data_IF_236906409364
#
_entry.id   IF_236906409364
#
_cell.length_a   1.000
_cell.length_b   1.000
_cell.length_c   1.000
_cell.angle_alpha   90.00
_cell.angle_beta   90.00
_cell.angle_gamma   90.00
#
_symmetry.space_group_name_H-M   'P 1'
#
loop_
_entity.id
_entity.type
_entity.pdbx_description
1 polymer ?
#
# COMPACT_ATOMS: atom_id res chain seq x y z
N UNK A 1 35.67 5.88 -11.92
CA UNK A 1 35.23 5.62 -10.05
C UNK A 1 33.53 6.41 -10.76
N UNK A 2 32.38 5.24 -9.98
CA UNK A 2 31.36 5.21 -10.29
C UNK A 2 30.71 6.11 -9.31
N UNK A 3 29.88 7.23 -9.92
CA UNK A 3 28.88 8.10 -9.16
C UNK A 3 27.92 7.27 -9.14
N UNK A 4 27.70 6.42 -8.39
CA UNK A 4 26.87 6.14 -6.98
C UNK A 4 25.77 7.39 -7.13
N UNK A 5 24.89 7.86 -7.73
CA UNK A 5 23.85 8.71 -7.80
C UNK A 5 22.83 8.02 -6.85
N UNK A 6 23.04 7.67 -5.43
CA UNK A 6 22.11 7.45 -4.59
C UNK A 6 21.18 7.93 -4.89
N UNK A 7 19.85 7.46 -5.75
CA UNK A 7 18.71 8.33 -5.70
C UNK A 7 17.74 8.17 -4.39
N UNK A 8 17.66 9.77 -4.29
CA UNK A 8 16.92 9.95 -3.19
C UNK A 8 15.30 9.58 -3.23
N UNK A 9 15.23 8.48 -3.13
CA UNK A 9 13.86 7.71 -2.87
C UNK A 9 12.88 8.78 -1.64
N UNK A 10 12.69 9.51 -1.77
CA UNK A 10 11.97 10.37 -0.72
C UNK A 10 11.63 9.61 0.19
N UNK A 11 11.73 9.01 1.15
CA UNK A 11 11.08 7.93 2.47
C UNK A 11 9.83 8.51 2.77
N UNK A 12 8.94 8.20 1.71
CA UNK A 12 7.18 8.75 2.15
C UNK A 12 6.65 8.12 3.31
N UNK A 13 5.91 8.85 3.86
CA UNK A 13 5.77 8.38 5.24
C UNK A 13 4.42 7.30 4.69
N UNK A 14 3.66 6.79 5.88
CA UNK A 14 2.24 6.30 5.46
C UNK A 14 1.22 7.23 4.66
N UNK A 15 1.02 8.42 5.63
CA UNK A 15 0.22 9.82 5.31
C UNK A 15 0.53 9.97 4.15
N UNK A 16 1.54 10.27 3.18
CA UNK A 16 1.68 10.70 2.36
C UNK A 16 1.51 9.60 1.21
N UNK A 17 2.12 8.25 1.10
CA UNK A 17 1.78 7.18 0.72
C UNK A 17 0.38 6.90 0.44
N UNK A 18 -0.68 7.54 1.56
CA UNK A 18 -2.05 7.25 1.30
C UNK A 18 -2.57 8.28 0.80
N UNK A 19 -2.12 9.66 0.83
CA UNK A 19 -2.85 10.64 0.20
C UNK A 19 -2.34 11.29 -1.13
N UNK A 20 -1.38 10.04 -1.87
CA UNK A 20 -1.06 9.96 -3.18
C UNK A 20 -1.83 9.10 -3.76
N UNK A 21 -2.15 7.68 -3.21
CA UNK A 21 -3.04 7.08 -3.62
C UNK A 21 -4.53 7.72 -3.80
N UNK A 22 -4.58 8.34 -2.46
CA UNK A 22 -6.14 8.81 -2.51
C UNK A 22 -6.41 10.16 -3.72
N UNK A 23 -5.50 10.51 -4.21
CA UNK A 23 -5.63 12.11 -4.98
C UNK A 23 -5.43 11.06 -6.14
N UNK A 24 -4.99 10.03 -6.67
CA UNK A 24 -4.76 9.36 -8.14
C UNK A 24 -6.17 8.61 -8.54
N UNK A 25 -6.43 8.01 -7.11
CA UNK A 25 -7.34 7.38 -7.35
C UNK A 25 -9.13 8.23 -7.87
N UNK A 26 -8.71 9.56 -7.52
CA UNK A 26 -9.88 10.25 -7.40
C UNK A 26 -9.90 11.43 -8.64
N UNK A 27 -8.51 10.91 -9.43
CA UNK A 27 -8.15 11.96 -10.75
C UNK A 27 -8.46 11.00 -12.10
N UNK A 28 -8.44 9.52 -11.41
CA UNK A 28 -8.76 8.92 -12.98
C UNK A 28 -10.18 8.28 -13.81
N UNK A 29 -10.71 9.04 -12.94
CA UNK A 29 -12.25 8.67 -13.97
C UNK A 29 -12.86 7.70 -13.38
N UNK A 30 -12.77 6.83 -12.53
CA UNK A 30 -13.21 5.55 -12.26
C UNK A 30 -14.84 5.67 -12.09
N UNK A 31 -15.39 4.53 -12.03
CA UNK A 31 -16.93 4.76 -12.26
C UNK A 31 -17.50 4.98 -10.64
N UNK A 32 -16.81 4.72 -10.01
CA UNK A 32 -16.69 4.29 -8.42
C UNK A 32 -15.30 4.40 -7.80
N UNK A 33 -14.90 5.31 -7.40
CA UNK A 33 -13.14 5.83 -7.20
C UNK A 33 -13.50 5.23 -5.09
N UNK A 34 -15.02 4.84 -4.72
CA UNK A 34 -14.54 5.03 -3.41
C UNK A 34 -15.00 3.37 -3.01
N UNK A 35 -14.72 2.74 -3.82
CA UNK A 35 -14.67 1.33 -4.02
C UNK A 35 -13.45 0.49 -3.35
N UNK A 36 -12.53 1.64 -3.80
CA UNK A 36 -10.96 1.25 -3.50
C UNK A 36 -10.83 2.60 -2.71
N UNK A 37 -11.14 3.19 -2.25
CA UNK A 37 -10.77 4.15 -1.17
C UNK A 37 -11.31 3.39 0.39
N UNK A 38 -12.37 2.59 0.62
CA UNK A 38 -12.67 1.87 1.37
C UNK A 38 -11.81 0.89 1.62
N UNK A 39 -11.23 0.01 0.33
CA UNK A 39 -10.19 -0.97 0.66
C UNK A 39 -8.93 -0.46 1.22
N UNK A 40 -8.45 0.80 0.81
CA UNK A 40 -7.24 1.43 1.23
C UNK A 40 -7.75 1.71 2.42
N UNK A 41 -8.60 2.21 2.95
CA UNK A 41 -8.85 2.02 4.98
C UNK A 41 -9.25 0.96 5.58
N UNK A 42 -9.55 -0.25 4.91
CA UNK A 42 -9.43 -1.49 5.33
C UNK A 42 -8.23 -2.38 5.55
N UNK A 43 -7.18 -1.53 4.71
CA UNK A 43 -5.55 -2.53 4.62
C UNK A 43 -5.06 -1.47 5.56
N UNK A 44 -5.63 -0.67 5.83
CA UNK A 44 -5.01 0.43 7.16
C UNK A 44 -5.00 -0.21 8.43
N UNK A 45 -6.18 -0.63 8.20
CA UNK A 45 -6.73 -0.72 9.98
C UNK A 45 -6.06 -2.27 9.81
N UNK A 46 -6.34 -3.06 8.67
CA UNK A 46 -5.51 -4.49 9.29
C UNK A 46 -4.13 -4.04 9.33
N UNK A 47 -3.43 -2.99 8.92
CA UNK A 47 -1.83 -2.72 9.32
C UNK A 47 -1.70 -2.23 10.70
N UNK A 48 -2.45 -1.14 10.70
CA UNK A 48 -2.72 -0.64 12.17
C UNK A 48 -2.59 -1.65 13.44
N UNK A 49 -3.50 -2.81 13.31
CA UNK A 49 -3.77 -3.98 14.18
C UNK A 49 -3.01 -5.18 14.56
N UNK A 50 -2.31 -5.44 13.41
CA UNK A 50 -1.62 -6.81 12.93
C UNK A 50 0.16 -6.16 12.60
N UNK A 51 0.37 -4.90 11.76
CA UNK A 51 1.98 -4.93 11.44
C UNK A 51 1.90 -3.57 11.14
N UNK A 52 1.81 -2.55 13.01
CA UNK A 52 2.00 -1.63 13.22
C UNK A 52 3.63 -0.87 12.09
N UNK A 53 4.53 -1.64 12.17
CA UNK A 53 5.93 -1.62 11.60
C UNK A 53 5.19 -1.17 10.01
N UNK A 54 4.74 -1.71 9.32
CA UNK A 54 4.30 -1.01 7.84
C UNK A 54 3.80 0.58 8.03
N UNK A 55 3.39 1.00 8.90
CA UNK A 55 2.81 2.42 9.20
C UNK A 55 4.09 3.35 9.66
N UNK A 56 4.60 2.77 10.79
CA UNK A 56 5.94 3.34 11.31
C UNK A 56 6.73 3.81 10.72
N UNK A 57 7.49 2.68 9.42
CA UNK A 57 8.62 2.76 8.30
C UNK A 57 8.25 1.92 7.19
N UNK A 58 7.12 2.80 7.00
CA UNK A 58 6.34 1.89 5.63
C UNK A 58 7.51 1.54 4.32
N UNK A 59 8.91 2.46 4.03
CA UNK A 59 9.64 2.67 2.88
C UNK A 59 10.63 0.93 3.39
N UNK A 60 10.97 0.95 4.39
CA UNK A 60 11.83 0.00 5.37
C UNK A 60 10.87 -1.59 4.80
N UNK A 61 10.17 -1.57 5.30
CA UNK A 61 9.50 -2.75 5.67
C UNK A 61 8.52 -3.37 4.30
N UNK A 62 7.70 -2.56 3.46
CA UNK A 62 7.10 -3.06 2.10
C UNK A 62 8.53 -3.62 1.60
N UNK A 63 9.69 -2.49 1.26
CA UNK A 63 11.07 -3.17 0.57
C UNK A 63 11.93 -4.70 1.51
N UNK A 64 11.18 -4.90 2.15
CA UNK A 64 11.64 -6.28 3.05
C UNK A 64 10.87 -7.50 2.24
N UNK A 65 9.76 -7.13 1.78
CA UNK A 65 8.95 -8.41 1.37
C UNK A 65 8.47 -8.35 0.31
N UNK A 66 7.73 -9.30 -0.68
CA UNK A 66 7.59 -9.03 -2.07
C UNK A 66 5.92 -8.74 -2.18
N UNK A 67 5.50 -7.88 -2.95
CA UNK A 67 4.19 -7.61 -3.23
C UNK A 67 3.20 -8.99 -2.78
N UNK A 68 3.07 -10.08 -3.14
CA UNK A 68 2.49 -11.42 -3.15
C UNK A 68 2.91 -11.88 -1.39
N UNK A 69 3.76 -11.76 -1.19
CA UNK A 69 3.95 -11.67 -0.04
C UNK A 69 3.18 -10.83 0.82
N UNK A 70 3.37 -10.35 0.78
CA UNK A 70 2.19 -9.02 1.14
C UNK A 70 0.98 -9.23 1.28
N UNK A 71 0.47 -9.32 0.20
CA UNK A 71 -1.28 -9.90 -0.45
C UNK A 71 -1.37 -10.94 0.13
N UNK A 72 -0.62 -12.16 0.51
CA UNK A 72 -1.13 -13.39 1.43
C UNK A 72 -0.99 -13.08 2.89
N UNK A 73 -0.19 -11.88 3.25
CA UNK A 73 -0.47 -11.69 4.48
C UNK A 73 -1.73 -10.77 5.10
N UNK A 74 -1.75 -9.61 4.26
CA UNK A 74 -3.44 -9.37 4.47
C UNK A 74 -3.97 -10.42 4.52
N UNK A 75 -4.50 -11.41 3.51
CA UNK A 75 -5.65 -12.11 3.26
C UNK A 75 -5.99 -13.27 4.63
N UNK A 76 -4.79 -13.30 5.33
CA UNK A 76 -5.14 -13.82 6.48
C UNK A 76 -5.87 -13.75 7.50
N UNK A 77 -5.93 -12.24 7.23
CA UNK A 77 -7.14 -11.56 8.11
C UNK A 77 -8.57 -11.05 7.51
N UNK A 78 -8.60 -11.64 6.62
CA UNK A 78 -9.95 -11.91 6.13
C UNK A 78 -10.87 -13.02 6.42
N UNK A 79 -12.05 -12.72 6.10
CA UNK A 79 -13.04 -13.89 6.54
C UNK A 79 -12.90 -14.79 5.89
N UNK A 80 -12.79 -14.77 4.39
CA UNK A 80 -13.19 -15.91 3.41
C UNK A 80 -11.60 -15.86 3.05
N UNK A 81 -10.38 -15.71 3.60
CA UNK A 81 -9.16 -16.05 3.56
C UNK A 81 -8.51 -15.49 2.06
N UNK A 82 -9.26 -14.15 1.37
CA UNK A 82 -8.87 -13.51 0.32
C UNK A 82 -9.27 -12.34 0.34
N UNK A 83 -8.14 -11.81 -0.76
CA UNK A 83 -8.39 -9.97 -1.05
C UNK A 83 -9.69 -10.13 -2.52
N UNK A 84 -10.24 -8.96 -2.28
CA UNK A 84 -11.03 -8.86 -3.66
C UNK A 84 -10.39 -7.86 -4.52
N UNK A 85 -10.51 -7.71 -5.42
CA UNK A 85 -10.25 -6.96 -6.73
C UNK A 85 -9.81 -5.52 -6.73
N UNK A 86 -10.63 -4.93 -5.45
CA UNK A 86 -10.02 -3.48 -5.21
C UNK A 86 -8.99 -3.72 -3.88
N UNK A 87 -9.09 -4.47 -3.63
CA UNK A 87 -7.70 -5.10 -2.67
C UNK A 87 -6.54 -4.87 -3.34
N UNK A 88 -6.58 -5.99 -3.85
CA UNK A 88 -5.38 -6.16 -4.44
C UNK A 88 -4.63 -4.89 -5.76
N UNK A 89 -5.47 -4.39 -5.92
CA UNK A 89 -5.53 -3.05 -6.92
C UNK A 89 -4.88 -1.88 -5.48
N UNK A 90 -5.15 -1.70 -4.39
CA UNK A 90 -4.36 -0.68 -3.65
C UNK A 90 -3.55 -1.30 -2.84
N UNK A 91 -3.16 -2.84 -2.83
CA UNK A 91 -1.66 -3.30 -2.71
C UNK A 91 -1.19 -2.60 -3.59
N UNK A 92 -1.53 -2.79 -5.48
CA UNK A 92 -0.15 -2.53 -6.03
C UNK A 92 0.16 -0.81 -6.32
N UNK A 93 -0.89 -0.52 -5.95
CA UNK A 93 -0.46 1.06 -5.53
C UNK A 93 0.35 1.58 -4.47
N UNK A 94 0.49 0.78 -3.26
CA UNK A 94 1.13 0.89 -2.57
C UNK A 94 2.63 1.01 -2.68
N UNK A 95 2.83 -0.62 -3.36
CA UNK A 95 4.24 -1.42 -4.04
C UNK A 95 4.49 -0.04 -5.37
N UNK A 96 3.79 0.86 -5.61
CA UNK A 96 4.29 1.22 -6.42
C UNK A 96 4.73 2.77 -6.17
N UNK A 97 4.63 3.38 -5.06
CA UNK A 97 5.08 3.90 -4.36
C UNK A 97 6.39 4.18 -3.36
N UNK A 98 6.55 2.79 -2.78
CA UNK A 98 7.39 1.78 -2.45
C UNK A 98 9.17 2.04 -3.40
#
# INVERSE_FOLDING_TARGET
MFTDSFINKNNMTWIEIKKSIINDLNSRGLSNPRIRLNALDNIELILRRNFPEFIEKPQENFQKISKEEFKEKIAKFKSNGKLNSAESSVINEIYYRI
#
